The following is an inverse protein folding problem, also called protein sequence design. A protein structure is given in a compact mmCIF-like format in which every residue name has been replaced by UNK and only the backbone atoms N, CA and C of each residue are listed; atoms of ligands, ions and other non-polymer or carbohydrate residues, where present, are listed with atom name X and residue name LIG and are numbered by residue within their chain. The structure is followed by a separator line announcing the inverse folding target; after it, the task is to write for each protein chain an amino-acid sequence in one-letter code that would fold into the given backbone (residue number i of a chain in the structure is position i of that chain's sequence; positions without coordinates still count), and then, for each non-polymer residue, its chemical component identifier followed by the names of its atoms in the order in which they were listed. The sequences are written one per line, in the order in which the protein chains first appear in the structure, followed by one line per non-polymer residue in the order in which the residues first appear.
data_IF_774676886463
#
_entry.id   IF_774676886463
#
_cell.length_a   1.000
_cell.length_b   1.000
_cell.length_c   1.000
_cell.angle_alpha   90.00
_cell.angle_beta   90.00
_cell.angle_gamma   90.00
#
_symmetry.space_group_name_H-M   'P 1'
#
loop_
_entity.id
_entity.type
_entity.pdbx_description
1 polymer ?
#
# COMPACT_ATOMS: atom_id res chain seq x y z
N UNK A 1 3.85 18.22 -8.79
CA UNK A 1 5.30 18.72 -7.57
C UNK A 1 5.45 17.50 -6.75
N UNK A 2 4.84 16.37 -6.50
CA UNK A 2 5.13 15.03 -5.72
C UNK A 2 5.59 13.79 -6.44
N UNK A 3 5.22 14.05 -8.20
CA UNK A 3 5.29 12.74 -8.83
C UNK A 3 6.82 12.32 -9.10
N UNK A 4 7.81 13.67 -9.29
CA UNK A 4 9.24 12.55 -9.38
C UNK A 4 9.89 12.09 -8.80
N UNK A 5 9.35 12.87 -6.83
CA UNK A 5 9.78 12.29 -5.57
C UNK A 5 9.02 10.58 -6.01
N UNK A 6 7.91 10.57 -5.79
CA UNK A 6 7.61 9.17 -5.92
C UNK A 6 8.15 8.51 -6.80
N UNK A 7 8.57 8.50 -8.17
CA UNK A 7 9.13 7.95 -9.03
C UNK A 7 10.25 7.42 -9.34
N UNK A 8 11.07 8.52 -8.29
CA UNK A 8 12.27 7.95 -7.32
C UNK A 8 12.33 7.28 -6.45
N UNK A 9 11.51 7.35 -5.65
CA UNK A 9 11.12 6.43 -4.55
C UNK A 9 11.08 4.95 -4.79
N UNK A 10 9.95 4.82 -5.84
CA UNK A 10 10.05 3.54 -6.62
C UNK A 10 10.84 2.85 -7.52
N UNK A 11 11.61 3.65 -7.95
CA UNK A 11 13.31 3.23 -8.95
C UNK A 11 13.81 2.97 -7.79
N UNK A 12 14.49 2.98 -6.39
CA UNK A 12 15.41 2.90 -5.46
C UNK A 12 14.93 1.17 -5.06
N UNK A 13 16.13 0.34 -5.33
CA UNK A 13 15.62 -0.95 -4.81
C UNK A 13 15.63 -1.12 -2.97
N UNK A 14 14.70 -1.48 -2.73
CA UNK A 14 14.03 -1.89 -1.36
C UNK A 14 14.91 -2.02 -0.38
N UNK A 15 15.63 -2.59 -0.69
CA UNK A 15 17.38 -2.83 0.07
C UNK A 15 17.97 -1.37 0.71
N UNK A 16 17.92 -0.53 -0.16
CA UNK A 16 18.60 0.95 -0.24
C UNK A 16 18.07 1.09 1.31
N UNK A 17 16.69 1.23 1.18
CA UNK A 17 15.66 2.30 1.93
C UNK A 17 16.39 1.32 3.77
N UNK A 18 16.88 0.39 3.95
CA UNK A 18 17.43 -0.09 5.16
C UNK A 18 18.45 0.89 5.76
N UNK A 19 19.35 1.16 4.69
CA UNK A 19 20.66 1.82 4.90
C UNK A 19 20.77 3.83 5.87
N UNK A 20 19.78 4.11 5.30
CA UNK A 20 19.75 5.25 6.18
C UNK A 20 18.79 4.97 7.76
N UNK A 21 17.73 4.51 7.50
CA UNK A 21 16.77 4.26 8.76
C UNK A 21 17.89 3.52 9.78
N UNK A 22 18.59 2.12 9.46
CA UNK A 22 19.70 1.64 9.93
C UNK A 22 20.66 2.51 11.10
N UNK A 23 21.05 3.05 9.82
CA UNK A 23 22.28 4.35 10.41
C UNK A 23 21.84 5.20 11.53
N UNK A 24 20.58 5.81 11.41
CA UNK A 24 19.86 6.74 12.35
C UNK A 24 19.13 6.20 13.49
N UNK A 25 18.40 4.71 13.63
CA UNK A 25 18.23 4.16 14.51
C UNK A 25 18.71 3.33 15.29
N UNK A 26 19.77 2.75 14.35
CA UNK A 26 20.31 1.20 14.71
C UNK A 26 19.23 -0.13 14.27
N UNK A 27 19.38 -1.45 14.78
CA UNK A 27 19.00 -2.52 14.63
C UNK A 27 17.52 -2.45 15.57
N UNK A 28 16.56 -3.38 14.49
CA UNK A 28 15.13 -3.54 15.33
C UNK A 28 14.12 -3.09 14.57
N UNK A 29 12.97 -3.60 15.53
CA UNK A 29 11.76 -3.29 14.58
C UNK A 29 10.95 -2.64 14.46
N UNK A 30 11.34 -1.29 15.11
CA UNK A 30 11.44 0.19 15.29
C UNK A 30 11.10 0.57 13.59
N UNK A 31 12.87 0.84 13.10
CA UNK A 31 13.62 0.80 11.80
C UNK A 31 13.23 0.29 10.86
N UNK A 32 13.18 -1.45 11.33
CA UNK A 32 12.29 -2.24 9.81
C UNK A 32 11.00 -1.58 9.62
N UNK A 33 10.23 -1.19 10.92
CA UNK A 33 8.73 -0.69 10.10
C UNK A 33 8.76 0.38 9.44
N UNK A 34 9.71 1.28 10.06
CA UNK A 34 9.75 2.75 9.34
C UNK A 34 10.29 2.30 7.60
N UNK A 35 11.18 2.08 7.52
CA UNK A 35 11.83 1.23 5.95
C UNK A 35 10.74 0.90 5.32
N UNK A 36 9.98 -0.43 5.73
CA UNK A 36 8.68 -0.65 5.17
C UNK A 36 7.49 0.49 4.70
N UNK A 37 7.06 1.37 5.73
CA UNK A 37 6.50 2.25 5.11
C UNK A 37 6.87 3.09 4.35
N UNK A 38 8.35 3.38 4.64
CA UNK A 38 8.34 4.44 3.53
C UNK A 38 8.67 3.99 2.06
N UNK A 39 8.80 2.32 2.16
CA UNK A 39 8.96 1.61 0.83
C UNK A 39 7.52 1.33 0.43
N UNK A 40 6.20 1.04 0.88
CA UNK A 40 5.26 0.74 0.56
C UNK A 40 4.00 1.70 0.48
N UNK A 41 4.74 3.29 0.87
CA UNK A 41 3.61 4.30 0.64
C UNK A 41 3.56 5.15 -0.95
N UNK A 42 4.74 4.88 -1.80
CA UNK A 42 4.47 5.76 -3.21
C UNK A 42 3.32 5.04 -3.81
N UNK A 43 2.63 3.57 -4.06
CA UNK A 43 1.78 2.97 -4.94
C UNK A 43 0.53 3.63 -3.88
N UNK A 44 0.31 3.91 -3.23
CA UNK A 44 -1.20 4.32 -2.43
C UNK A 44 -1.21 5.68 -2.67
N UNK A 45 -0.31 6.76 -2.72
CA UNK A 45 -0.10 8.26 -3.10
C UNK A 45 -0.32 8.16 -4.16
N UNK A 46 -0.03 7.91 -5.17
CA UNK A 46 0.31 7.54 -6.60
C UNK A 46 -1.61 6.98 -7.32
N UNK A 47 -1.45 5.75 -6.55
CA UNK A 47 -3.28 5.57 -7.03
C UNK A 47 -4.66 6.41 -6.49
N UNK A 48 -4.08 7.08 -5.03
CA UNK A 48 -4.94 7.80 -4.67
C UNK A 48 -5.29 9.34 -5.79
N UNK A 49 -4.10 10.09 -6.24
CA UNK A 49 -4.12 10.85 -6.60
C UNK A 49 -4.64 11.11 -8.18
N UNK A 50 -4.80 9.55 -8.31
CA UNK A 50 -5.08 9.15 -9.69
C UNK A 50 -6.41 8.77 -10.27
N UNK A 51 -7.43 8.54 -9.14
CA UNK A 51 -8.43 8.32 -8.44
C UNK A 51 -9.21 9.07 -8.45
N UNK A 52 -8.42 10.45 -7.99
CA UNK A 52 -9.16 11.66 -7.36
C UNK A 52 -9.39 12.52 -8.94
N UNK A 53 -8.08 12.85 -9.75
CA UNK A 53 -7.51 13.50 -10.73
C UNK A 53 -8.57 12.70 -11.88
N UNK A 54 -9.56 11.08 -12.31
CA UNK A 54 -9.85 10.52 -13.17
C UNK A 54 -11.47 10.58 -12.67
N UNK A 55 -11.72 11.68 -11.83
CA UNK A 55 -13.14 12.40 -11.41
C UNK A 55 -13.99 12.62 -12.50
N UNK A 56 -14.71 12.34 -13.42
CA UNK A 56 -15.48 13.33 -14.33
C UNK A 56 -15.48 14.52 -14.20
N UNK A 57 -15.03 15.30 -15.37
CA UNK A 57 -15.59 16.92 -15.27
C UNK A 57 -16.87 17.32 -15.27
N UNK A 58 -17.85 16.42 -15.65
CA UNK A 58 -19.09 16.72 -15.78
C UNK A 58 -19.46 16.57 -14.33
N UNK A 59 -19.09 15.69 -13.68
CA UNK A 59 -20.07 16.12 -12.00
C UNK A 59 -18.87 16.62 -11.32
N UNK A 60 -17.95 17.61 -11.71
CA UNK A 60 -17.29 18.65 -10.83
C UNK A 60 -17.61 19.66 -11.56
N UNK A 61 -18.18 19.67 -12.56
CA UNK A 61 -18.90 21.21 -12.84
C UNK A 61 -20.70 21.14 -12.64
N UNK A 62 -21.02 19.96 -12.22
CA UNK A 62 -22.52 20.02 -11.81
C UNK A 62 -22.46 20.61 -9.71
N UNK A 63 -21.15 19.81 -9.05
CA UNK A 63 -21.25 20.27 -7.86
C UNK A 63 -20.82 21.71 -7.94
N UNK A 64 -20.18 22.44 -8.37
CA UNK A 64 -19.83 23.81 -8.76
C UNK A 64 -21.04 24.78 -9.00
N UNK A 65 -22.08 23.97 -10.17
CA UNK A 65 -23.39 24.89 -10.28
C UNK A 65 -24.06 24.63 -9.17
N UNK A 66 -23.76 23.79 -8.38
CA UNK A 66 -24.35 23.98 -7.00
C UNK A 66 -24.29 24.80 -5.69
N UNK A 67 -22.92 24.98 -5.93
CA UNK A 67 -21.84 25.91 -5.31
C UNK A 67 -21.28 25.09 -4.04
N UNK A 68 -20.89 24.07 -4.40
CA UNK A 68 -19.89 23.40 -3.67
C UNK A 68 -18.46 24.20 -3.34
N UNK A 69 -18.28 24.21 -2.29
CA UNK A 69 -16.62 24.63 -1.77
C UNK A 69 -15.92 23.62 -2.13
N UNK A 70 -14.40 24.20 -2.29
CA UNK A 70 -13.21 23.07 -2.86
C UNK A 70 -13.42 21.99 -1.87
N UNK A 71 -13.37 21.81 -0.43
CA UNK A 71 -13.69 20.96 0.06
C UNK A 71 -14.42 20.12 0.50
N UNK A 72 -16.08 20.74 0.43
CA UNK A 72 -17.49 19.70 -0.32
C UNK A 72 -17.14 19.29 -1.33
N UNK A 73 -16.35 19.48 -2.46
CA UNK A 73 -16.42 18.91 -3.52
C UNK A 73 -15.05 17.92 -3.59
N UNK A 74 -14.28 17.98 -2.96
CA UNK A 74 -13.44 17.13 -2.80
C UNK A 74 -13.45 15.78 -1.85
N UNK A 75 -13.93 16.18 -0.38
CA UNK A 75 -14.61 14.84 0.64
C UNK A 75 -16.10 14.32 0.12
N UNK A 76 -16.78 15.41 -0.45
CA UNK A 76 -18.26 14.77 -0.60
C UNK A 76 -18.67 14.03 -2.28
N UNK A 77 -17.79 14.51 -3.44
CA UNK A 77 -17.14 13.88 -4.72
C UNK A 77 -16.47 12.81 -4.78
N UNK A 78 -15.08 13.77 -5.14
CA UNK A 78 -14.31 13.57 -5.61
C UNK A 78 -13.27 12.13 -5.03
N UNK A 79 -13.56 11.99 -3.58
CA UNK A 79 -12.56 10.83 -2.80
C UNK A 79 -13.86 9.76 -2.61
N UNK A 80 -15.36 10.07 -2.33
CA UNK A 80 -15.60 9.15 -2.71
C UNK A 80 -15.72 8.20 -4.47
N UNK A 81 -16.37 8.74 -5.01
CA UNK A 81 -15.94 8.52 -6.71
C UNK A 81 -14.32 7.43 -6.82
N UNK A 82 -13.30 8.28 -6.22
CA UNK A 82 -11.86 7.98 -6.64
C UNK A 82 -11.79 6.40 -5.78
N UNK A 83 -12.77 6.16 -4.53
CA UNK A 83 -12.67 4.97 -3.73
C UNK A 83 -11.94 3.76 -4.22
N UNK A 84 -12.53 3.40 -5.35
CA UNK A 84 -11.59 2.11 -6.14
C UNK A 84 -10.30 1.79 -5.95
N UNK A 85 -9.85 3.29 -7.10
CA UNK A 85 -8.29 3.50 -7.08
C UNK A 85 -7.68 3.76 -5.65
N UNK A 86 -8.34 4.39 -4.63
CA UNK A 86 -7.62 4.41 -3.14
C UNK A 86 -7.77 2.67 -2.85
N UNK A 87 -8.45 2.24 -2.42
CA UNK A 87 -8.15 0.14 -2.26
C UNK A 87 -7.09 0.03 -3.48
N UNK A 88 -7.23 0.06 -4.31
CA UNK A 88 -6.20 -0.31 -5.58
C UNK A 88 -5.12 -0.03 -4.44
N UNK A 89 -4.71 1.26 -4.13
CA UNK A 89 -3.71 1.92 -3.50
C UNK A 89 -2.97 1.16 -2.30
N UNK A 90 -4.06 0.98 -1.63
CA UNK A 90 -3.99 -0.05 -0.58
C UNK A 90 -3.60 -0.91 -0.77
N UNK A 91 -4.17 -2.08 -1.58
CA UNK A 91 -3.76 -3.62 -1.73
C UNK A 91 -2.25 -3.44 -2.53
N UNK A 92 -1.55 -2.65 -3.55
CA UNK A 92 -0.72 -2.80 -3.67
C UNK A 92 0.37 -2.44 -2.65
N UNK A 93 0.10 -1.17 -1.26
CA UNK A 93 0.97 -1.03 -0.25
C UNK A 93 1.13 -2.33 0.80
N UNK A 94 0.09 -3.16 0.97
CA UNK A 94 0.31 -4.26 1.51
C UNK A 94 1.06 -5.38 1.07
N UNK A 95 0.76 -5.35 -0.30
CA UNK A 95 1.77 -6.40 -0.90
C UNK A 95 3.56 -5.75 -1.47
N UNK A 96 3.32 -4.88 -1.41
CA UNK A 96 4.95 -4.58 -1.17
C UNK A 96 5.17 -4.35 0.56
N UNK A 97 4.41 -4.10 1.12
CA UNK A 97 5.16 -4.26 2.83
C UNK A 97 5.20 -5.72 2.81
N UNK A 98 4.47 -6.52 2.37
CA UNK A 98 4.95 -8.39 2.99
C UNK A 98 5.95 -8.70 2.10
N UNK A 99 5.99 -7.90 0.53
CA UNK A 99 7.05 -8.69 0.45
C UNK A 99 8.85 -7.88 1.00
N UNK A 100 8.27 -7.14 1.97
CA UNK A 100 9.93 -6.27 2.20
C UNK A 100 10.16 -7.52 3.66
N UNK A 101 8.95 -8.08 4.09
CA UNK A 101 9.30 -8.88 5.16
C UNK A 101 10.54 -9.40 5.48
N UNK A 102 10.85 -9.86 4.41
CA UNK A 102 12.07 -11.31 4.39
C UNK A 102 13.51 -10.22 4.56
N UNK A 103 13.19 -9.09 3.86
CA UNK A 103 14.23 -8.16 3.79
C UNK A 103 14.28 -7.66 5.00
N UNK A 104 13.44 -6.74 5.52
CA UNK A 104 13.33 -6.19 7.25
C UNK A 104 14.51 -7.21 8.25
N UNK A 105 14.01 -8.43 7.90
CA UNK A 105 14.42 -9.78 8.56
C UNK A 105 16.45 -9.75 8.94
N UNK A 106 16.94 -8.79 7.88
CA UNK A 106 18.15 -8.61 8.03
C UNK A 106 18.92 -7.80 9.12
N UNK A 107 17.75 -6.71 9.10
CA UNK A 107 18.17 -5.64 10.17
C UNK A 107 17.20 -6.14 11.67
N UNK A 108 17.29 -7.77 11.54
CA UNK A 108 16.98 -8.21 12.83
C UNK A 108 15.46 -7.93 13.28
N UNK A 109 14.26 -7.65 12.04
CA UNK A 109 13.12 -7.90 12.44
C UNK A 109 12.70 -9.51 12.64
N UNK A 110 12.38 -9.40 14.21
CA UNK A 110 11.66 -11.05 14.09
C UNK A 110 10.37 -11.00 13.40
N UNK A 111 10.13 -12.41 12.44
CA UNK A 111 8.69 -12.58 11.96
C UNK A 111 9.23 -13.94 11.12
N UNK A 112 7.75 -14.30 9.96
CA UNK A 112 7.90 -14.88 9.15
C UNK A 112 9.16 -15.12 8.16
N UNK A 113 9.93 -13.37 7.94
CA UNK A 113 10.93 -13.16 7.23
C UNK A 113 12.25 -14.07 7.83
N UNK A 114 12.27 -13.97 8.64
CA UNK A 114 13.79 -14.44 9.32
C UNK A 114 13.79 -15.84 9.33
N UNK A 115 12.49 -16.94 9.54
CA UNK A 115 13.10 -18.25 8.72
C UNK A 115 13.50 -18.23 7.27
N UNK A 116 13.02 -17.51 6.38
CA UNK A 116 13.18 -17.41 4.75
C UNK A 116 14.66 -17.23 5.08
N UNK A 117 15.06 -15.63 5.38
CA UNK A 117 16.35 -15.60 5.49
C UNK A 117 17.01 -16.86 5.98
N UNK A 118 17.21 -17.39 7.49
CA UNK A 118 18.19 -18.76 7.52
C UNK A 118 18.19 -20.09 6.74
N UNK A 119 16.99 -20.05 5.97
CA UNK A 119 16.57 -21.07 4.96
C UNK A 119 17.74 -20.56 3.62
N UNK A 120 17.85 -19.99 3.30
CA UNK A 120 18.66 -19.32 2.30
C UNK A 120 19.84 -19.01 2.23
N UNK A 121 20.67 -18.99 3.52
CA UNK A 121 21.62 -18.53 4.25
C UNK A 121 22.26 -20.21 4.34
N UNK A 122 21.57 -21.13 4.53
CA UNK A 122 22.19 -22.35 5.10
C UNK A 122 21.47 -23.35 4.47
N UNK A 123 20.84 -23.15 3.10
CA UNK A 123 20.65 -23.84 1.70
C UNK A 123 19.18 -24.84 2.59
N UNK A 124 18.74 -24.69 3.89
CA UNK A 124 17.19 -25.10 3.99
C UNK A 124 16.40 -25.33 2.84
N UNK A 125 16.07 -25.72 1.38
CA UNK A 125 15.32 -25.57 0.94
C UNK A 125 13.41 -26.26 1.66
N UNK A 126 13.11 -27.00 1.96
CA UNK A 126 11.93 -26.88 2.47
C UNK A 126 11.78 -26.22 3.72
N UNK A 127 12.55 -25.31 4.62
CA UNK A 127 12.16 -24.56 5.68
C UNK A 127 11.66 -22.85 4.53
N UNK A 128 12.86 -22.73 3.76
CA UNK A 128 12.03 -21.55 3.05
C UNK A 128 10.94 -22.27 2.31
N UNK A 129 10.70 -23.05 1.78
CA UNK A 129 9.68 -23.07 0.90
C UNK A 129 8.81 -22.88 1.52
N UNK A 130 8.19 -23.85 3.17
CA UNK A 130 7.30 -23.48 4.12
C UNK A 130 7.22 -21.99 4.45
N UNK A 131 7.78 -21.64 5.22
CA UNK A 131 7.75 -20.11 5.45
C UNK A 131 7.48 -19.00 4.39
N UNK A 132 8.29 -19.11 3.03
CA UNK A 132 7.69 -18.54 2.27
C UNK A 132 5.96 -18.73 1.12
N UNK A 133 5.44 -19.71 1.43
CA UNK A 133 4.25 -19.80 1.22
C UNK A 133 3.59 -19.71 2.12
N UNK A 134 3.72 -19.66 3.22
CA UNK A 134 3.01 -18.78 4.65
C UNK A 134 2.86 -17.47 4.17
N UNK A 135 4.18 -16.89 4.07
CA UNK A 135 3.97 -15.69 3.73
C UNK A 135 2.76 -15.32 2.05
N UNK A 136 2.59 -16.13 1.16
CA UNK A 136 1.56 -16.03 0.32
C UNK A 136 0.76 -16.04 0.57
N UNK A 137 0.35 -17.28 1.19
CA UNK A 137 -1.15 -17.07 1.85
C UNK A 137 -1.79 -16.11 2.77
N UNK A 138 -0.82 -15.44 3.99
CA UNK A 138 -0.79 -14.42 4.39
C UNK A 138 -1.31 -13.10 3.65
N UNK A 139 -0.55 -13.31 2.33
CA UNK A 139 -0.93 -12.03 1.62
C UNK A 139 -1.91 -12.12 0.84
N UNK A 140 -2.39 -13.24 0.51
CA UNK A 140 -3.55 -14.04 -0.20
C UNK A 140 -4.52 -13.43 0.76
N UNK A 141 -4.69 -13.38 1.96
CA UNK A 141 -5.44 -13.18 2.50
C UNK A 141 -5.82 -12.23 3.05
N UNK A 142 -4.41 -11.14 3.08
CA UNK A 142 -5.11 -9.27 2.92
C UNK A 142 -5.55 -9.03 1.85
N UNK A 143 -5.06 -9.75 0.63
CA UNK A 143 -5.28 -8.78 -0.50
C UNK A 143 -6.78 -9.19 -0.65
N UNK A 144 -7.20 -10.38 -0.64
CA UNK A 144 -9.07 -10.69 -0.20
C UNK A 144 -9.87 -9.83 0.36
N UNK A 145 -9.18 -9.81 1.63
CA UNK A 145 -10.19 -9.12 2.83
C UNK A 145 -10.39 -7.45 1.94
N UNK A 146 -8.75 -7.08 1.90
CA UNK A 146 -8.77 -5.76 1.62
C UNK A 146 -9.89 -5.17 0.38
N UNK A 147 -9.27 -6.36 -0.46
CA UNK A 147 -10.70 -5.99 -1.77
C UNK A 147 -12.19 -6.09 -2.04
N UNK A 148 -12.56 -7.51 -0.90
CA UNK A 148 -13.90 -7.73 -0.76
C UNK A 148 -14.47 -6.42 0.20
N UNK A 149 -13.95 -5.87 1.27
CA UNK A 149 -14.01 -4.84 2.24
C UNK A 149 -14.36 -3.29 1.23
N UNK A 150 -13.53 -3.25 0.01
CA UNK A 150 -13.56 -2.06 -1.04
C UNK A 150 -14.79 -2.28 -1.82
N UNK A 151 -15.43 -3.06 -2.05
CA UNK A 151 -16.57 -3.59 -2.83
C UNK A 151 -17.59 -3.48 -2.08
N UNK A 152 -17.62 -3.56 -0.76
CA UNK A 152 -18.99 -3.46 -0.02
C UNK A 152 -19.46 -2.25 0.69
N UNK A 153 -17.81 -1.31 0.47
CA UNK A 153 -18.28 -0.19 0.30
C UNK A 153 -18.95 0.88 -0.73
N UNK A 154 -18.74 0.09 -1.87
CA UNK A 154 -19.05 0.73 -3.22
C UNK A 154 -20.37 0.49 -3.36
N UNK A 155 -20.67 -0.67 -3.09
CA UNK A 155 -22.20 -1.52 -3.49
C UNK A 155 -23.47 -0.42 -2.23
N UNK A 156 -22.64 -0.46 -1.15
CA UNK A 156 -23.42 0.43 0.02
C UNK A 156 -24.03 1.79 -0.85
N UNK A 157 -23.26 2.80 -1.79
CA UNK A 157 -23.40 3.45 -1.85
C UNK A 157 -23.83 3.66 -3.66
N UNK A 158 -24.13 2.48 -4.26
CA UNK A 158 -24.74 2.47 -5.57
C UNK A 158 -26.29 2.21 -5.17
N UNK A 159 -26.25 0.96 -4.01
CA UNK A 159 -27.34 0.86 -3.42
C UNK A 159 -28.78 2.28 -2.97
N UNK A 160 -27.82 3.33 -2.29
CA UNK A 160 -28.21 4.30 -1.50
C UNK A 160 -28.39 5.62 -2.77
N UNK A 161 -28.44 5.63 -3.77
CA UNK A 161 -28.59 6.25 -5.47
C UNK A 161 -29.97 5.85 -5.77
N UNK A 162 -30.11 4.74 -6.02
CA UNK A 162 -31.93 4.58 -6.62
C UNK A 162 -32.29 4.50 -5.37
N UNK A 163 -32.92 5.22 -4.74
CA UNK A 163 -34.24 5.25 -4.08
C UNK A 163 -34.24 6.77 -3.77
#
# INVERSE_FOLDING_TARGET
AITPVLDVMQTIPSFVYLIPVVMLLGIGKVPGLIAVCIYAIPPLVRLTNLGIRLVDSEVLEAADSFGADYKQKLFGVQIPLALPNIFAGINQTIMMSLAMVVIASMIGVKGLGLPVLRAVSNQYLALGLLNGLAIVILAIIFDRVSQQYGRRLQAHREGSSSE
#
